data_IF_286865052952
#
_entry.id   IF_286865052952
#
_cell.length_a   1.000
_cell.length_b   1.000
_cell.length_c   1.000
_cell.angle_alpha   90.00
_cell.angle_beta   90.00
_cell.angle_gamma   90.00
#
_symmetry.space_group_name_H-M   'P 1'
#
loop_
_entity.id
_entity.type
_entity.pdbx_description
1 polymer ?
#
# COMPACT_ATOMS: atom_id res chain seq x y z
N UNK A 1 13.43 -3.82 -8.34
CA UNK A 1 12.41 -2.54 -8.44
C UNK A 1 11.70 -2.55 -9.59
N UNK A 2 10.24 -2.41 -9.13
CA UNK A 2 9.61 -2.18 -10.22
C UNK A 2 8.13 -0.73 -9.96
N UNK A 3 8.18 -0.27 -11.03
CA UNK A 3 7.35 1.00 -10.91
C UNK A 3 6.38 1.31 -11.47
N UNK A 4 5.18 1.69 -11.17
CA UNK A 4 3.57 1.55 -12.34
C UNK A 4 3.94 2.82 -13.45
N UNK A 5 3.61 3.81 -12.44
CA UNK A 5 4.18 5.21 -13.62
C UNK A 5 2.91 5.98 -13.42
N UNK A 6 2.25 5.81 -14.34
CA UNK A 6 0.78 6.74 -14.63
C UNK A 6 0.10 5.71 -14.91
N UNK A 7 -1.08 5.93 -14.35
CA UNK A 7 -2.57 5.36 -14.57
C UNK A 7 -2.49 3.81 -13.43
N UNK A 8 -3.75 2.86 -13.49
CA UNK A 8 -3.36 1.80 -12.79
C UNK A 8 -2.70 0.44 -13.02
N UNK A 9 -1.98 -0.18 -12.93
CA UNK A 9 -0.79 -0.49 -12.84
C UNK A 9 -0.78 -2.07 -12.07
N UNK A 10 -0.38 -3.26 -12.27
CA UNK A 10 0.14 -4.19 -11.48
C UNK A 10 1.18 -4.64 -11.28
N UNK A 11 1.93 -4.21 -10.82
CA UNK A 11 3.23 -4.78 -9.71
C UNK A 11 3.74 -6.48 -9.31
N UNK A 12 4.41 -7.20 -9.97
CA UNK A 12 4.84 -8.33 -9.62
C UNK A 12 6.44 -8.35 -9.31
N UNK A 13 6.18 -8.80 -7.89
CA UNK A 13 7.61 -9.13 -7.71
C UNK A 13 8.41 -8.96 -6.66
N UNK A 14 9.79 -9.11 -6.29
CA UNK A 14 10.48 -8.64 -4.91
C UNK A 14 11.41 -7.81 -5.09
N UNK A 15 11.76 -7.10 -3.88
CA UNK A 15 12.48 -6.03 -3.95
C UNK A 15 11.81 -4.80 -3.13
N UNK A 16 11.53 -3.70 -4.35
CA UNK A 16 11.03 -2.35 -4.37
C UNK A 16 9.80 -2.52 -4.93
N UNK A 17 8.68 -2.21 -4.78
CA UNK A 17 7.19 -1.80 -5.41
C UNK A 17 7.06 -0.98 -5.49
N UNK A 18 6.85 0.09 -6.74
CA UNK A 18 6.24 1.71 -6.11
C UNK A 18 5.21 1.90 -7.47
N UNK A 19 4.11 1.59 -6.96
CA UNK A 19 2.32 2.69 -8.05
C UNK A 19 2.95 3.83 -8.76
N UNK A 20 3.28 5.13 -7.51
CA UNK A 20 2.87 6.53 -7.93
C UNK A 20 1.51 6.75 -8.61
N UNK A 21 1.16 7.09 -9.60
CA UNK A 21 -0.22 7.74 -9.93
C UNK A 21 -1.16 6.65 -10.31
N UNK A 22 -2.48 6.43 -10.00
CA UNK A 22 -3.50 5.71 -10.37
C UNK A 22 -3.60 4.71 -8.97
N UNK A 23 -4.14 3.52 -9.02
CA UNK A 23 -4.71 2.98 -8.11
C UNK A 23 -3.71 1.50 -8.74
N UNK A 24 -3.01 1.17 -8.17
CA UNK A 24 -1.83 0.29 -8.78
C UNK A 24 -2.34 -1.48 -7.69
N UNK A 25 -2.42 -2.50 -8.29
CA UNK A 25 -1.99 -3.58 -7.57
C UNK A 25 -0.93 -3.84 -7.14
N UNK A 26 0.00 -4.17 -6.35
CA UNK A 26 1.20 -4.17 -5.51
C UNK A 26 1.20 -5.58 -5.14
N UNK A 27 1.55 -6.64 -5.76
CA UNK A 27 2.01 -7.57 -5.59
C UNK A 27 3.74 -8.51 -5.04
N UNK A 28 4.28 -8.76 -4.04
CA UNK A 28 5.22 -8.77 -3.39
C UNK A 28 5.26 -10.29 -3.64
N UNK A 29 6.99 -10.35 -4.02
CA UNK A 29 7.34 -12.00 -3.96
C UNK A 29 7.11 -12.69 -2.71
N UNK A 30 6.52 -14.03 -2.81
CA UNK A 30 5.83 -14.72 -1.47
C UNK A 30 7.31 -15.20 -0.63
N UNK A 31 8.68 -15.56 -1.53
CA UNK A 31 10.37 -16.06 -0.99
C UNK A 31 11.26 -15.02 -0.71
N UNK A 32 11.08 -13.52 -0.67
CA UNK A 32 11.92 -12.91 -0.83
C UNK A 32 11.10 -11.35 0.11
N UNK A 33 12.26 -10.56 0.59
CA UNK A 33 11.96 -9.48 0.79
C UNK A 33 11.02 -8.10 0.06
N UNK A 34 9.81 -7.80 0.34
CA UNK A 34 9.05 -6.90 -0.45
C UNK A 34 8.68 -5.47 -0.21
N UNK A 35 9.41 -4.56 -0.39
CA UNK A 35 8.89 -3.11 0.34
C UNK A 35 7.94 -2.76 -0.82
N UNK A 36 6.80 -2.10 -0.11
CA UNK A 36 5.74 -1.65 -0.90
C UNK A 36 5.94 0.11 -0.34
N UNK A 37 5.91 0.68 -1.69
CA UNK A 37 6.01 2.21 -1.08
C UNK A 37 4.77 2.86 -1.73
N UNK A 38 4.02 3.52 -0.77
CA UNK A 38 2.74 4.33 -0.93
C UNK A 38 3.41 6.00 -1.12
N UNK A 39 3.22 6.55 -1.89
CA UNK A 39 3.14 8.17 -2.02
C UNK A 39 2.22 8.75 -2.50
N UNK A 40 2.37 9.38 -0.79
CA UNK A 40 1.18 10.45 -0.66
C UNK A 40 1.17 11.75 -1.52
N UNK A 41 2.56 12.03 -2.23
CA UNK A 41 2.03 13.12 -3.35
C UNK A 41 1.39 12.67 -4.57
N UNK A 42 1.99 11.41 -4.92
CA UNK A 42 0.76 10.96 -6.32
C UNK A 42 -0.72 10.14 -6.12
N UNK A 43 -0.96 9.55 -4.65
CA UNK A 43 -1.84 9.68 -4.41
C UNK A 43 -3.16 10.64 -3.97
N UNK A 44 -3.89 10.57 -4.47
CA UNK A 44 -4.82 12.38 -4.48
C UNK A 44 -6.84 11.89 -3.96
N UNK A 45 -7.04 10.21 -3.70
CA UNK A 45 -8.06 10.23 -3.06
C UNK A 45 -8.80 9.92 -1.50
N UNK A 46 -9.78 10.14 -1.34
CA UNK A 46 -9.96 9.67 -0.10
C UNK A 46 -10.60 8.58 -0.49
N UNK A 47 -11.25 7.71 -1.36
CA UNK A 47 -11.63 7.12 -1.84
C UNK A 47 -11.27 5.82 -2.20
N UNK A 48 -11.76 4.50 -1.98
CA UNK A 48 -10.67 2.87 -2.12
C UNK A 48 -9.99 2.55 -3.82
N UNK A 49 -11.04 3.49 -4.39
CA UNK A 49 -10.46 3.21 -5.95
C UNK A 49 -9.36 4.13 -6.32
N UNK A 50 -8.98 4.79 -5.51
CA UNK A 50 -7.51 5.53 -5.57
C UNK A 50 -6.45 5.61 -4.81
N UNK A 51 -6.36 4.40 -4.06
CA UNK A 51 -5.56 3.54 -3.18
C UNK A 51 -4.89 2.55 -3.82
N UNK A 52 -3.27 2.92 -3.63
CA UNK A 52 -2.71 1.26 -3.73
C UNK A 52 -3.08 0.49 -3.16
N UNK A 53 -3.46 -1.00 -3.71
CA UNK A 53 -3.55 -2.52 -2.86
C UNK A 53 -2.42 -3.36 -2.77
N UNK A 54 -1.79 -4.03 -1.41
CA UNK A 54 -1.30 -4.83 -1.37
C UNK A 54 -1.68 -6.22 -0.96
N UNK A 55 -1.90 -6.90 -1.97
CA UNK A 55 -2.80 -8.23 -1.43
C UNK A 55 -2.08 -9.76 -1.30
N UNK A 56 -0.12 -9.55 -1.51
CA UNK A 56 0.58 -10.52 -1.10
C UNK A 56 1.45 -10.05 0.15
N UNK A 57 1.09 -8.80 0.74
CA UNK A 57 1.72 -8.53 2.20
C UNK A 57 1.75 -9.62 2.96
N UNK A 58 2.80 -9.94 3.58
CA UNK A 58 3.46 -11.14 4.46
C UNK A 58 4.54 -10.82 5.06
N UNK A 59 4.29 -10.26 6.44
CA UNK A 59 5.26 -9.77 7.39
C UNK A 59 6.34 -10.89 7.66
N UNK A 60 6.07 -12.49 7.41
CA UNK A 60 6.57 -13.63 7.42
C UNK A 60 7.66 -13.88 6.41
N UNK A 61 7.59 -13.51 5.36
CA UNK A 61 8.39 -13.31 4.16
C UNK A 61 9.05 -12.02 4.28
N UNK A 62 9.65 -10.88 5.16
CA UNK A 62 9.98 -10.15 5.41
C UNK A 62 9.57 -8.46 4.71
N UNK A 63 8.22 -8.60 4.42
CA UNK A 63 8.00 -7.47 3.92
C UNK A 63 7.65 -6.74 5.01
N UNK A 64 7.37 -5.19 3.98
CA UNK A 64 7.75 -3.82 4.83
C UNK A 64 6.47 -3.32 4.00
N UNK A 65 6.25 -1.72 5.04
CA UNK A 65 5.64 -0.61 3.61
C UNK A 65 6.66 0.36 4.51
N UNK A 66 6.60 1.67 2.89
CA UNK A 66 7.49 2.58 3.15
C UNK A 66 6.60 3.58 2.47
N UNK A 67 6.09 4.51 3.26
CA UNK A 67 5.20 5.63 2.96
C UNK A 67 5.60 7.11 2.65
N UNK A 68 5.90 7.57 1.48
CA UNK A 68 6.70 8.60 1.17
C UNK A 68 5.75 10.10 1.28
N UNK A 69 6.61 10.93 2.10
CA UNK A 69 5.25 11.71 2.92
C UNK A 69 6.47 12.73 3.75
N UNK A 70 6.27 13.93 3.50
CA UNK A 70 6.60 15.31 4.26
C UNK A 70 5.97 15.17 5.94
N UNK A 71 5.35 13.94 6.64
CA UNK A 71 4.75 14.01 8.18
C UNK A 71 5.45 13.16 8.84
N UNK A 72 4.95 12.20 9.09
CA UNK A 72 5.25 11.19 10.53
C UNK A 72 4.61 9.90 10.44
N UNK A 73 4.67 9.02 10.81
CA UNK A 73 4.12 7.75 11.19
C UNK A 73 3.04 8.03 12.32
N UNK A 74 2.61 9.12 13.03
CA UNK A 74 1.73 9.22 13.90
C UNK A 74 0.66 10.26 13.13
N UNK A 75 1.04 10.93 11.91
CA UNK A 75 0.10 11.40 10.94
C UNK A 75 -0.66 9.77 10.14
N UNK A 76 -0.51 8.87 10.83
CA UNK A 76 -0.97 7.46 9.92
C UNK A 76 -1.69 7.16 10.93
N UNK A 77 -3.37 6.64 10.00
CA UNK A 77 -4.62 6.08 10.83
C UNK A 77 -4.27 4.48 9.62
N UNK A 78 -4.67 3.80 10.86
CA UNK A 78 -4.66 2.07 10.53
C UNK A 78 -5.84 1.40 10.73
N UNK A 79 -6.83 1.53 9.83
CA UNK A 79 -8.36 0.66 10.12
C UNK A 79 -8.41 -0.18 9.55
N UNK A 80 -9.28 -1.23 10.61
CA UNK A 80 -9.57 -2.99 10.16
C UNK A 80 -10.59 -2.28 9.18
N UNK A 81 -11.33 -2.47 8.47
CA UNK A 81 -12.50 -2.82 7.62
C UNK A 81 -12.60 -3.60 6.58
N UNK A 82 -13.60 -4.52 6.14
CA UNK A 82 -14.28 -5.37 5.50
C UNK A 82 -14.57 -4.23 3.75
N UNK A 83 -13.41 -4.24 3.09
CA UNK A 83 -13.76 -3.39 1.91
C UNK A 83 -13.77 -4.42 0.74
N UNK A 84 -15.31 -4.13 0.47
CA UNK A 84 -15.74 -4.85 -0.78
C UNK A 84 -16.18 -3.75 -1.92
N UNK A 85 -14.86 -4.24 -2.80
CA UNK A 85 -14.43 -3.56 -4.07
C UNK A 85 -14.02 -4.11 -5.40
N UNK A 86 -14.50 -3.72 -6.31
CA UNK A 86 -14.24 -4.07 -7.40
C UNK A 86 -12.53 -3.32 -7.85
N UNK A 87 -11.84 -3.52 -7.96
CA UNK A 87 -10.21 -2.92 -7.93
C UNK A 87 -10.02 -3.27 -9.58
N UNK A 88 -9.83 -2.40 -10.37
CA UNK A 88 -9.15 -2.19 -11.56
C UNK A 88 -10.46 -3.57 -12.74
N UNK A 89 -11.77 -3.14 -12.50
CA UNK A 89 -12.51 -3.96 -12.64
C UNK A 89 -12.42 -5.46 -13.28
N UNK A 90 -11.45 -6.38 -12.13
CA UNK A 90 -11.04 -7.01 -12.09
C UNK A 90 -10.66 -8.21 -11.21
N UNK A 91 -10.76 -7.73 -9.99
CA UNK A 91 -11.10 -8.35 -8.80
C UNK A 91 -11.92 -7.96 -7.75
N UNK A 92 -12.43 -8.33 -7.33
CA UNK A 92 -13.29 -8.78 -6.12
C UNK A 92 -12.56 -8.93 -5.08
N UNK A 93 -12.31 -7.75 -4.21
CA UNK A 93 -11.79 -7.36 -2.83
C UNK A 93 -13.05 -8.66 -2.56
N UNK A 94 -13.40 -9.99 -1.77
CA UNK A 94 -14.43 -10.69 -1.13
C UNK A 94 -12.90 -10.83 -0.29
N UNK A 95 -13.26 -11.44 1.29
CA UNK A 95 -12.78 -11.60 1.87
C UNK A 95 -12.48 -13.09 1.96
N UNK A 96 -11.26 -13.65 1.06
CA UNK A 96 -11.12 -15.36 0.53
C UNK A 96 -10.96 -15.48 1.60
N UNK A 97 -10.72 -15.16 2.71
CA UNK A 97 -10.33 -16.18 3.74
C UNK A 97 -10.85 -15.55 5.33
N UNK A 98 -12.05 -14.70 4.90
CA UNK A 98 -12.90 -14.39 5.97
C UNK A 98 -12.00 -13.23 6.77
N UNK A 99 -10.96 -12.48 6.34
CA UNK A 99 -10.03 -11.40 7.11
C UNK A 99 -10.52 -10.11 6.69
N UNK A 100 -10.48 -8.75 7.22
CA UNK A 100 -10.80 -8.04 6.74
C UNK A 100 -9.64 -7.27 6.53
N UNK A 101 -9.46 -6.14 5.65
CA UNK A 101 -8.83 -5.59 4.79
C UNK A 101 -8.03 -4.36 6.36
N UNK A 102 -6.77 -3.75 5.94
CA UNK A 102 -6.08 -2.97 6.54
C UNK A 102 -6.34 -1.72 6.09
N UNK A 103 -6.84 -0.86 6.24
CA UNK A 103 -6.63 0.76 5.26
C UNK A 103 -5.57 1.62 6.14
N UNK A 104 -4.29 2.03 5.52
CA UNK A 104 -3.42 3.17 5.20
C UNK A 104 -4.14 4.42 5.36
N UNK A 105 -4.58 5.36 6.01
CA UNK A 105 -4.86 6.36 5.63
C UNK A 105 -3.97 7.63 6.52
N UNK A 106 -3.61 8.92 5.68
CA UNK A 106 -2.84 10.06 6.33
C UNK A 106 -4.56 10.78 6.66
N UNK A 107 -4.13 10.80 8.55
CA UNK A 107 -4.99 11.47 9.65
C UNK A 107 -5.58 13.05 8.85
N UNK A 108 -4.41 13.71 9.38
CA UNK A 108 -4.57 15.38 8.67
C UNK A 108 -5.55 15.79 7.40
N UNK A 109 -5.25 14.48 6.29
CA UNK A 109 -6.09 15.09 4.86
C UNK A 109 -7.04 14.19 5.04
N UNK A 110 -7.70 12.93 5.59
CA UNK A 110 -8.30 11.93 5.29
C UNK A 110 -7.99 11.29 3.61
N UNK A 111 -6.85 11.54 3.27
CA UNK A 111 -6.37 10.88 2.05
C UNK A 111 -6.10 8.75 2.87
N UNK A 112 -6.78 8.42 1.32
CA UNK A 112 -6.23 7.26 1.73
C UNK A 112 -5.32 6.67 0.92
N UNK A 113 -3.94 6.35 1.07
CA UNK A 113 -2.78 6.05 0.93
C UNK A 113 -2.74 4.31 0.30
N UNK A 114 -2.85 3.66 0.92
CA UNK A 114 -2.96 2.09 0.21
C UNK A 114 -3.97 1.26 1.19
N UNK A 115 -4.25 0.16 0.71
CA UNK A 115 -5.04 -1.02 1.26
C UNK A 115 -4.15 -2.80 1.67
N UNK A 116 -3.85 -2.84 2.90
CA UNK A 116 -3.49 -4.45 3.14
C UNK A 116 -4.65 -5.03 2.72
N UNK A 117 -4.42 -6.43 1.98
CA UNK A 117 -5.79 -6.85 1.69
C UNK A 117 -5.92 -7.93 2.45
N UNK A 118 -7.15 -8.35 3.34
CA UNK A 118 -7.28 -9.95 3.88
C UNK A 118 -6.23 -10.35 4.84
N UNK A 119 -6.14 -9.50 6.00
CA UNK A 119 -5.13 -9.51 6.50
C UNK A 119 -5.13 -9.15 8.32
N UNK A 120 -6.18 -8.27 8.35
CA UNK A 120 -7.37 -8.36 9.53
C UNK A 120 -6.29 -7.65 10.61
N UNK A 121 -5.18 -7.55 10.76
CA UNK A 121 -3.94 -7.10 11.76
C UNK A 121 -3.78 -5.74 11.51
N UNK A 122 -4.42 -4.32 12.08
CA UNK A 122 -3.69 -3.22 11.90
C UNK A 122 -2.39 -2.77 12.86
N UNK A 123 -2.71 -3.39 14.05
CA UNK A 123 -1.31 -2.91 14.43
C UNK A 123 0.23 -3.56 14.07
N UNK A 124 -0.14 -4.90 13.26
CA UNK A 124 1.15 -5.78 13.01
C UNK A 124 1.76 -4.88 11.64
N UNK A 125 0.61 -4.50 10.65
CA UNK A 125 0.88 -3.39 9.50
C UNK A 125 1.48 -2.00 10.42
N UNK A 126 0.95 -1.39 11.20
CA UNK A 126 1.55 -0.02 11.49
C UNK A 126 2.85 -0.55 11.91
N UNK A 127 3.16 -1.62 12.49
CA UNK A 127 4.61 -1.94 13.77
C UNK A 127 5.53 -1.99 11.79
N UNK A 128 5.61 -2.51 10.82
CA UNK A 128 6.06 -2.59 9.39
C UNK A 128 5.68 -1.63 8.66
N UNK A 129 5.39 -0.52 9.17
CA UNK A 129 5.23 0.82 8.53
C UNK A 129 6.18 1.76 8.80
N UNK A 130 7.02 2.40 7.90
CA UNK A 130 7.63 3.86 7.96
C UNK A 130 7.36 4.64 7.22
N UNK A 131 7.63 5.69 7.93
CA UNK A 131 7.61 7.37 6.76
C UNK A 131 8.70 7.84 6.62
N UNK A 132 9.13 7.86 4.97
CA UNK A 132 10.47 8.35 4.63
C UNK A 132 10.39 9.75 3.42
N UNK A 133 11.03 10.23 4.00
CA UNK A 133 11.12 11.41 2.82
C UNK A 133 11.10 11.35 1.45
N UNK A 134 10.50 12.63 0.60
CA UNK A 134 10.46 12.34 -0.80
C UNK A 134 12.03 12.12 -1.28
N UNK A 135 12.71 12.78 -0.27
CA UNK A 135 14.14 13.14 -0.97
C UNK A 135 14.88 11.55 -0.90
N UNK A 136 14.62 10.64 -0.20
CA UNK A 136 15.24 8.85 -0.29
C UNK A 136 15.41 8.82 -1.41
N UNK A 137 16.85 8.28 -1.69
CA UNK A 137 17.34 8.53 -3.27
C UNK A 137 16.81 7.05 -3.64
N UNK A 138 16.39 6.02 -2.67
CA UNK A 138 16.10 5.43 -3.34
C UNK A 138 14.60 5.20 -4.03
N UNK A 139 13.92 6.39 -3.52
CA UNK A 139 12.71 6.92 -4.07
C UNK A 139 12.90 7.47 -5.50
N UNK A 140 13.76 8.58 -5.34
CA UNK A 140 14.37 9.32 -6.68
C UNK A 140 15.01 8.84 -8.12
N UNK A 141 15.17 7.53 -7.56
CA UNK A 141 15.19 6.70 -9.31
C UNK A 141 14.52 6.48 -10.03
N UNK A 142 14.23 7.22 -10.99
CA UNK A 142 13.48 7.14 -11.95
C UNK A 142 14.04 7.52 -13.24
#
# INVERSE_FOLDING_TARGET
MARGGQGDDTLVGGGVLIGNFGADLLEGSLGAPTVFVLRSDTETGTQLEAADLMDSFRPTAGHRIAVAGDFSVADLTFDVATVVSTFNRRRTLTAADGLADVLIRRTSTGQLLGVVVNFGDANVVRSLTEVVPFTDPALQLG
#
